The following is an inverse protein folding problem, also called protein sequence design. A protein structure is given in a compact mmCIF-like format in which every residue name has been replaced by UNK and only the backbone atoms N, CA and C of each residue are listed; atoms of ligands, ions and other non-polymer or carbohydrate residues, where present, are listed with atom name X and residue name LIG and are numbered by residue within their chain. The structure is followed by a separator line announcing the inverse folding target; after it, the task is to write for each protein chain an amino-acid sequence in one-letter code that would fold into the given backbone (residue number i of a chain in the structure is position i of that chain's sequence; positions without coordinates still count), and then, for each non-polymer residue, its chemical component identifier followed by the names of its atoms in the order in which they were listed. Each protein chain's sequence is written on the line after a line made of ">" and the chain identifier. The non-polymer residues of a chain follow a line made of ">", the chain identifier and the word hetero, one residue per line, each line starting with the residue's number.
data_IF_548526511547
#
_entry.id   IF_548526511547
#
_cell.length_a   1.000
_cell.length_b   1.000
_cell.length_c   1.000
_cell.angle_alpha   90.00
_cell.angle_beta   90.00
_cell.angle_gamma   90.00
#
_symmetry.space_group_name_H-M   'P 1'
#
loop_
_entity.id
_entity.type
_entity.pdbx_description
1 polymer ?
#
# COMPACT_ATOMS: atom_id res chain seq x y z
N UNK A 1 21.42 -14.87 10.51
CA UNK A 1 21.89 -14.89 8.49
C UNK A 1 20.46 -16.52 8.34
N UNK A 2 19.22 -15.49 8.15
CA UNK A 2 18.54 -16.67 7.55
C UNK A 2 18.81 -16.67 6.44
N UNK A 3 19.13 -17.82 5.77
CA UNK A 3 19.85 -18.50 4.72
C UNK A 3 18.00 -18.06 3.50
N UNK A 4 18.74 -17.36 2.20
CA UNK A 4 17.72 -16.85 1.36
C UNK A 4 17.62 -18.34 0.64
N UNK A 5 16.24 -19.27 1.52
CA UNK A 5 15.58 -20.65 0.77
C UNK A 5 15.42 -20.34 -0.81
N UNK A 6 14.84 -19.00 -0.64
CA UNK A 6 13.71 -19.09 -2.33
C UNK A 6 14.77 -18.48 -3.46
N UNK A 7 15.97 -18.84 -3.61
CA UNK A 7 16.88 -18.07 -4.73
C UNK A 7 16.41 -16.42 -5.35
N UNK A 8 15.77 -16.08 -5.09
CA UNK A 8 15.52 -14.26 -4.99
C UNK A 8 16.98 -13.66 -4.69
N UNK A 9 17.22 -12.85 -5.36
CA UNK A 9 19.08 -12.16 -5.17
C UNK A 9 18.53 -10.72 -5.48
N UNK A 10 17.28 -10.31 -6.70
CA UNK A 10 17.26 -9.42 -6.89
C UNK A 10 15.82 -9.08 -6.84
N UNK A 11 15.60 -7.99 -6.07
CA UNK A 11 14.30 -7.18 -6.31
C UNK A 11 13.91 -5.63 -6.68
N UNK A 12 12.70 -5.64 -8.07
CA UNK A 12 13.09 -4.33 -8.49
C UNK A 12 11.82 -3.73 -7.83
N UNK A 13 12.14 -2.68 -7.55
CA UNK A 13 11.37 -1.81 -6.35
C UNK A 13 10.68 -0.45 -7.52
N UNK A 14 9.73 -0.63 -6.87
CA UNK A 14 9.03 0.94 -7.44
C UNK A 14 7.68 1.46 -6.30
N UNK A 15 7.95 2.99 -6.08
CA UNK A 15 7.31 3.54 -5.23
C UNK A 15 6.98 4.93 -6.03
N UNK A 16 5.43 5.45 -5.58
CA UNK A 16 5.21 6.71 -6.07
C UNK A 16 5.82 7.80 -5.20
N UNK A 17 6.14 7.54 -3.96
CA UNK A 17 6.40 8.25 -2.99
C UNK A 17 7.71 8.14 -2.14
N UNK A 18 8.62 9.55 -1.99
CA UNK A 18 10.06 9.25 -2.61
C UNK A 18 10.28 8.65 -0.53
N UNK A 19 8.91 8.80 0.53
CA UNK A 19 9.36 8.01 1.92
C UNK A 19 9.27 7.22 1.70
N UNK A 20 8.57 6.55 0.84
CA UNK A 20 8.14 5.23 1.02
C UNK A 20 9.25 4.48 0.14
N UNK A 21 10.13 4.96 -0.81
CA UNK A 21 11.49 4.25 -1.27
C UNK A 21 12.51 4.21 -0.47
N UNK A 22 12.54 5.04 0.41
CA UNK A 22 13.66 5.28 1.31
C UNK A 22 13.39 3.81 2.28
N UNK A 23 12.11 3.97 3.06
CA UNK A 23 11.81 3.01 3.72
C UNK A 23 11.54 1.65 3.75
N UNK A 24 11.78 1.44 2.05
CA UNK A 24 11.53 0.21 1.67
C UNK A 24 12.94 -0.16 1.19
N UNK A 25 14.07 0.68 0.45
CA UNK A 25 15.23 0.31 0.15
C UNK A 25 15.89 0.17 1.51
N UNK A 26 15.93 0.99 2.64
CA UNK A 26 16.50 0.71 3.60
C UNK A 26 16.16 -0.73 4.12
N UNK A 27 15.18 -0.63 4.44
CA UNK A 27 14.69 -2.90 4.80
C UNK A 27 15.08 -3.68 4.08
N UNK A 28 15.09 -3.62 2.17
CA UNK A 28 15.45 -4.49 1.70
C UNK A 28 17.15 -4.68 1.39
N UNK A 29 17.71 -4.01 0.91
CA UNK A 29 19.50 -3.59 0.92
C UNK A 29 19.99 -4.26 1.73
N UNK A 30 19.66 -4.59 2.82
CA UNK A 30 20.20 -5.48 3.93
C UNK A 30 20.28 -6.82 3.40
N UNK A 31 19.82 -7.27 2.43
CA UNK A 31 19.95 -8.91 2.09
C UNK A 31 19.44 -8.98 0.55
N UNK A 32 19.45 -8.15 -0.33
CA UNK A 32 18.37 -7.62 -1.52
C UNK A 32 19.59 -7.05 -2.36
N UNK A 33 19.81 -7.27 -4.12
CA UNK A 33 20.65 -6.29 -4.95
C UNK A 33 18.90 -5.36 -4.97
N UNK A 34 19.05 -4.33 -4.79
CA UNK A 34 17.68 -3.39 -5.38
C UNK A 34 18.11 -2.67 -6.24
N UNK A 35 16.87 -3.06 -7.57
CA UNK A 35 17.11 -2.56 -9.07
C UNK A 35 16.03 -1.48 -8.71
N UNK A 36 16.52 -0.18 -9.62
CA UNK A 36 15.12 0.96 -9.71
C UNK A 36 14.71 0.97 -11.03
N UNK A 37 13.53 1.61 -10.74
CA UNK A 37 12.20 1.62 -11.88
C UNK A 37 12.89 1.38 -12.97
N UNK A 38 14.44 2.75 -12.83
CA UNK A 38 15.10 3.10 -14.93
C UNK A 38 15.76 1.73 -15.54
N UNK A 39 15.77 0.55 -14.76
CA UNK A 39 16.27 -0.63 -15.30
C UNK A 39 15.17 -1.55 -15.11
N UNK A 40 15.26 -1.95 -16.56
CA UNK A 40 14.31 -3.22 -16.66
C UNK A 40 14.56 -4.57 -15.69
N UNK A 41 13.26 -5.12 -15.44
CA UNK A 41 13.29 -6.35 -14.30
C UNK A 41 13.43 -7.39 -15.46
N UNK A 42 14.33 -8.44 -14.78
CA UNK A 42 14.37 -9.55 -15.87
C UNK A 42 13.25 -10.81 -14.96
N UNK A 43 13.49 -11.57 -15.92
CA UNK A 43 11.91 -13.02 -15.82
C UNK A 43 12.44 -13.67 -14.14
N UNK A 44 13.84 -13.50 -13.62
CA UNK A 44 14.15 -14.02 -12.55
C UNK A 44 13.78 -13.13 -11.38
N UNK A 45 13.43 -11.84 -11.56
CA UNK A 45 13.60 -10.75 -10.36
C UNK A 45 11.95 -10.87 -9.86
N UNK A 46 12.39 -10.59 -8.54
CA UNK A 46 10.39 -10.39 -7.96
C UNK A 46 10.58 -8.73 -7.57
N UNK A 47 9.50 -8.20 -8.31
CA UNK A 47 9.26 -7.13 -8.09
C UNK A 47 8.14 -6.71 -7.29
N UNK A 48 8.43 -5.46 -6.68
CA UNK A 48 7.48 -5.01 -5.47
C UNK A 48 7.28 -4.02 -5.42
N UNK A 49 6.15 -3.55 -5.57
CA UNK A 49 5.50 -2.30 -5.85
C UNK A 49 4.59 -1.09 -4.90
N UNK A 50 4.56 -0.20 -4.15
CA UNK A 50 4.10 0.09 -3.11
C UNK A 50 3.27 0.96 -3.96
N UNK A 51 1.80 0.46 -4.18
CA UNK A 51 0.92 0.73 -4.90
C UNK A 51 -0.20 1.77 -3.47
N UNK A 52 -0.74 2.70 -4.27
CA UNK A 52 -1.97 3.83 -4.14
C UNK A 52 -3.24 3.48 -4.64
N UNK A 53 -4.69 2.83 -3.85
CA UNK A 53 -5.38 2.50 -4.94
C UNK A 53 -5.65 1.85 -5.88
N UNK A 54 -4.89 1.30 -6.08
CA UNK A 54 -4.44 0.08 -7.41
C UNK A 54 -4.24 -0.98 -6.95
N UNK A 55 -4.95 -2.26 -7.54
CA UNK A 55 -4.35 -3.51 -7.53
C UNK A 55 -3.13 -3.97 -8.34
N UNK A 56 -2.87 -5.14 -8.16
CA UNK A 56 -1.46 -5.33 -8.58
C UNK A 56 -1.55 -5.67 -10.00
N UNK A 57 -2.87 -6.07 -10.40
CA UNK A 57 -2.54 -6.06 -12.02
C UNK A 57 -2.46 -4.96 -12.82
N UNK A 58 -3.59 -3.91 -11.76
CA UNK A 58 -3.31 -2.43 -12.84
C UNK A 58 -2.05 -1.85 -12.41
N UNK A 59 -1.44 -1.96 -11.33
CA UNK A 59 -0.04 -1.36 -11.30
C UNK A 59 1.50 -2.24 -11.81
N UNK A 60 0.83 -3.53 -12.47
CA UNK A 60 1.60 -4.22 -13.28
C UNK A 60 1.54 -3.64 -14.83
N UNK A 61 0.44 -3.56 -14.88
CA UNK A 61 0.10 -2.72 -16.75
C UNK A 61 0.80 -1.31 -16.97
N UNK A 62 0.40 -0.10 -15.56
CA UNK A 62 0.71 0.78 -16.01
C UNK A 62 2.63 1.56 -16.14
N UNK A 63 3.04 0.44 -15.15
CA UNK A 63 4.74 0.25 -15.18
C UNK A 63 4.99 -0.40 -16.23
N UNK A 64 4.21 -0.85 -16.93
CA UNK A 64 4.64 -1.95 -18.10
C UNK A 64 5.36 -3.13 -17.58
N UNK A 65 5.35 -3.72 -16.71
CA UNK A 65 6.29 -4.68 -16.06
C UNK A 65 4.84 -6.19 -15.98
N UNK A 66 5.80 -7.01 -16.05
CA UNK A 66 4.83 -8.73 -15.83
C UNK A 66 4.46 -8.68 -14.81
N UNK A 67 2.92 -8.98 -14.90
CA UNK A 67 1.90 -9.45 -13.63
C UNK A 67 2.39 -10.42 -13.12
N UNK A 68 3.34 -11.64 -13.73
CA UNK A 68 3.63 -12.57 -12.56
C UNK A 68 4.39 -12.54 -12.10
N UNK A 69 5.13 -11.73 -11.89
CA UNK A 69 6.23 -11.21 -10.75
C UNK A 69 6.22 -10.31 -10.01
N UNK A 70 5.20 -9.58 -10.30
CA UNK A 70 4.20 -8.58 -8.93
C UNK A 70 4.17 -8.61 -7.53
N UNK A 71 4.41 -8.19 -6.83
CA UNK A 71 3.45 -8.25 -5.14
C UNK A 71 3.66 -6.81 -4.61
N UNK A 72 2.19 -6.29 -4.54
CA UNK A 72 2.28 -4.99 -4.30
C UNK A 72 2.14 -4.88 -2.75
N UNK A 73 2.54 -4.13 -2.17
CA UNK A 73 2.92 -3.63 -0.78
C UNK A 73 1.96 -2.36 -0.04
N UNK A 74 1.24 -3.13 0.73
CA UNK A 74 1.02 -1.41 1.48
C UNK A 74 1.58 -0.53 2.33
N UNK A 75 2.02 0.58 2.17
CA UNK A 75 2.99 1.37 2.82
C UNK A 75 2.04 2.30 4.18
N UNK A 76 0.28 3.04 4.19
CA UNK A 76 -0.45 3.38 4.59
C UNK A 76 -0.06 3.10 5.94
N UNK A 77 -0.25 1.75 6.64
CA UNK A 77 -0.10 1.21 8.11
C UNK A 77 0.59 1.17 8.62
N UNK A 78 0.76 0.58 10.27
CA UNK A 78 2.15 0.50 10.93
C UNK A 78 3.21 -0.48 9.89
N UNK A 79 4.32 -0.35 9.61
CA UNK A 79 4.81 -1.32 8.66
C UNK A 79 5.61 -2.44 9.26
N UNK A 80 5.96 -1.61 10.15
CA UNK A 80 7.31 -2.50 11.71
C UNK A 80 5.83 -3.29 12.42
N UNK A 81 4.39 -2.98 12.57
CA UNK A 81 3.95 -3.84 13.38
C UNK A 81 3.13 -4.98 12.24
N UNK A 82 2.98 -4.35 11.13
CA UNK A 82 1.75 -5.07 10.28
C UNK A 82 2.40 -5.12 9.07
N UNK A 83 2.18 -5.78 7.93
CA UNK A 83 2.47 -5.63 6.40
C UNK A 83 1.58 -6.48 5.63
N UNK A 84 0.85 -5.58 4.70
CA UNK A 84 -0.10 -6.30 3.82
C UNK A 84 0.48 -6.68 2.75
N UNK A 85 0.56 -7.41 1.59
CA UNK A 85 0.88 -8.20 0.60
C UNK A 85 -0.27 -8.39 -0.48
N UNK A 86 -0.46 -7.90 -1.57
CA UNK A 86 -0.65 -8.57 -2.53
C UNK A 86 -0.36 -8.72 -3.89
N UNK A 87 -0.35 -10.00 -4.12
CA UNK A 87 -0.01 -10.02 -5.32
C UNK A 87 -1.06 -10.00 -6.20
N UNK A 88 -0.89 -10.21 -8.04
CA UNK A 88 -1.54 -10.07 -8.90
C UNK A 88 -2.08 -11.60 -8.77
N UNK A 89 -3.21 -11.98 -9.56
CA UNK A 89 -4.01 -12.88 -10.01
C UNK A 89 -3.33 -14.14 -10.31
N UNK A 90 -2.08 -13.77 -11.02
CA UNK A 90 -0.86 -14.66 -11.62
C UNK A 90 0.18 -14.91 -11.51
N UNK A 91 0.38 -14.16 -10.41
CA UNK A 91 2.18 -14.04 -9.78
C UNK A 91 2.06 -14.98 -9.27
N UNK A 92 3.51 -15.86 -9.97
CA UNK A 92 4.23 -17.32 -9.78
C UNK A 92 3.76 -17.54 -8.36
N UNK A 93 3.69 -18.46 -7.67
CA UNK A 93 3.57 -19.13 -6.37
C UNK A 93 4.88 -18.63 -5.67
N UNK A 94 6.06 -19.29 -5.96
CA UNK A 94 7.30 -18.65 -5.52
C UNK A 94 7.72 -17.68 -5.36
N UNK A 95 6.96 -16.57 -5.70
CA UNK A 95 7.35 -15.43 -5.71
C UNK A 95 6.65 -14.92 -4.80
N UNK A 96 5.26 -15.18 -4.33
CA UNK A 96 4.35 -14.78 -3.40
C UNK A 96 5.15 -15.72 -2.08
N UNK A 97 5.63 -16.35 -1.99
CA UNK A 97 6.46 -17.54 -0.80
C UNK A 97 7.65 -16.32 -0.80
N UNK A 98 8.32 -16.15 -1.73
CA UNK A 98 9.33 -15.17 -1.47
C UNK A 98 9.15 -13.55 -0.99
N UNK A 99 8.54 -13.46 -1.31
CA UNK A 99 7.91 -11.99 -0.91
C UNK A 99 7.26 -12.35 0.78
N UNK A 100 6.68 -13.19 1.16
CA UNK A 100 5.91 -13.31 2.12
C UNK A 100 7.44 -13.64 2.95
N UNK A 101 8.47 -14.25 3.22
CA UNK A 101 9.61 -14.48 3.37
C UNK A 101 10.09 -13.39 3.51
N UNK A 102 10.58 -12.43 2.79
CA UNK A 102 11.19 -11.28 2.73
C UNK A 102 10.39 -10.54 3.94
N UNK A 103 9.24 -10.31 3.81
CA UNK A 103 8.39 -9.58 4.80
C UNK A 103 7.82 -9.98 6.81
N UNK A 104 8.36 -10.78 6.38
CA UNK A 104 7.93 -11.75 7.62
C UNK A 104 9.15 -11.63 8.62
N UNK A 105 8.44 -11.03 9.85
CA UNK A 105 9.58 -10.50 11.18
C UNK A 105 9.23 -11.46 12.37
N UNK A 106 9.94 -11.69 13.32
CA UNK A 106 8.99 -12.42 14.46
C UNK A 106 7.91 -11.46 15.00
N UNK A 107 8.07 -10.25 15.06
CA UNK A 107 7.17 -9.49 15.86
C UNK A 107 6.45 -9.01 14.81
N UNK A 108 6.72 -9.09 13.48
CA UNK A 108 5.77 -8.58 12.26
C UNK A 108 4.81 -9.57 12.00
N UNK A 109 3.25 -8.89 11.72
CA UNK A 109 2.46 -9.96 11.34
C UNK A 109 2.47 -9.35 9.75
N UNK A 110 2.40 -10.44 9.00
CA UNK A 110 2.53 -10.05 7.28
C UNK A 110 1.19 -10.98 7.01
N UNK A 111 0.36 -10.08 6.32
CA UNK A 111 -1.24 -10.48 5.61
C UNK A 111 -0.47 -10.60 3.92
N UNK A 112 -1.49 -11.59 3.60
CA UNK A 112 -1.82 -12.18 1.81
C UNK A 112 -3.07 -11.99 1.80
N UNK A 113 -3.43 -10.64 0.82
CA UNK A 113 -4.64 -10.78 0.41
C UNK A 113 -4.98 -10.87 -0.59
N UNK A 114 -6.48 -11.36 -1.20
CA UNK A 114 -6.57 -11.29 -2.75
C UNK A 114 -6.52 -9.67 -3.32
N UNK A 115 -6.21 -9.79 -4.62
CA UNK A 115 -6.11 -8.84 -5.05
C UNK A 115 -7.52 -7.53 -5.22
N UNK A 116 -7.42 -6.59 -5.19
CA UNK A 116 -8.14 -5.22 -4.98
C UNK A 116 -7.35 -4.37 -5.56
N UNK A 117 -9.21 -3.21 -5.53
CA UNK A 117 -8.19 -1.51 -5.69
C UNK A 117 -8.43 -1.04 -4.37
N UNK A 118 -6.99 -1.09 -4.08
CA UNK A 118 -6.47 0.03 -2.53
C UNK A 118 -6.35 -1.68 -1.69
N UNK A 119 -5.35 -1.54 -0.96
CA UNK A 119 -5.56 -2.51 0.73
C UNK A 119 -7.02 -2.18 1.47
N UNK A 120 -6.59 -2.78 2.50
CA UNK A 120 -7.35 -2.79 3.31
C UNK A 120 -7.71 -1.35 4.01
N UNK A 121 -6.09 -1.05 4.56
CA UNK A 121 -6.21 -0.26 5.68
C UNK A 121 -5.86 1.18 4.29
N UNK A 122 -6.10 1.18 3.43
CA UNK A 122 -6.20 2.46 2.00
C UNK A 122 -7.46 2.63 2.14
N UNK A 123 -8.18 1.96 1.65
CA UNK A 123 -9.95 1.68 1.53
C UNK A 123 -10.64 2.45 2.72
N UNK A 124 -9.97 1.78 3.76
CA UNK A 124 -10.84 2.23 5.42
C UNK A 124 -10.32 3.71 5.60
N UNK A 125 -8.60 4.08 5.54
CA UNK A 125 -8.68 5.79 6.25
C UNK A 125 -8.70 6.48 4.83
N UNK A 126 -8.70 6.08 3.61
CA UNK A 126 -9.21 7.09 2.23
C UNK A 126 -10.65 7.19 2.25
N UNK A 127 -11.56 6.26 3.10
CA UNK A 127 -12.77 6.26 3.22
C UNK A 127 -13.32 7.29 4.58
N UNK A 128 -12.86 7.09 5.15
CA UNK A 128 -13.63 8.21 6.73
C UNK A 128 -13.07 9.14 6.38
N UNK A 129 -11.32 9.38 5.97
CA UNK A 129 -10.97 10.47 5.64
C UNK A 129 -12.34 11.61 4.49
N UNK A 130 -12.55 10.84 3.23
CA UNK A 130 -13.56 11.29 2.74
C UNK A 130 -14.67 11.91 3.17
N UNK A 131 -15.41 11.12 3.78
CA UNK A 131 -16.72 11.37 4.45
C UNK A 131 -16.66 12.52 5.76
N UNK A 132 -15.32 12.51 6.15
CA UNK A 132 -15.73 13.70 6.92
C UNK A 132 -14.88 14.76 6.44
N UNK A 133 -14.41 15.16 5.10
CA UNK A 133 -14.49 15.49 4.48
C UNK A 133 -15.70 16.72 3.94
N UNK A 134 -16.53 15.78 3.74
CA UNK A 134 -18.12 16.07 2.83
C UNK A 134 -19.05 16.12 3.88
N UNK A 135 -18.65 16.08 5.45
CA UNK A 135 -19.60 16.72 5.95
C UNK A 135 -19.36 17.71 6.60
N UNK A 136 -17.99 18.10 6.52
CA UNK A 136 -17.48 19.57 6.84
C UNK A 136 -17.62 20.27 6.05
N UNK A 137 -17.77 20.10 4.18
CA UNK A 137 -17.86 20.71 3.42
C UNK A 137 -19.04 21.36 3.26
N UNK A 138 -20.44 20.12 3.53
CA UNK A 138 -21.82 20.35 3.90
C UNK A 138 -22.26 21.24 5.33
N UNK A 139 -21.27 21.87 5.99
CA UNK A 139 -21.35 22.25 6.94
C UNK A 139 -22.09 21.77 8.40
N UNK A 140 -22.32 20.02 8.53
CA UNK A 140 -22.80 19.59 9.29
C UNK A 140 -22.27 19.69 10.77
N UNK A 141 -20.78 19.85 11.03
CA UNK A 141 -20.18 19.92 12.18
C UNK A 141 -18.92 20.93 11.68
N UNK A 142 -18.34 21.31 12.80
CA UNK A 142 -16.92 22.05 12.73
C UNK A 142 -15.74 20.55 12.62
N UNK A 143 -14.81 21.20 11.75
CA UNK A 143 -13.63 20.15 11.90
C UNK A 143 -13.37 19.43 13.31
N UNK A 144 -13.36 20.17 14.23
CA UNK A 144 -12.84 19.45 15.81
C UNK A 144 -14.25 19.03 16.07
N UNK A 145 -14.97 19.28 16.08
CA UNK A 145 -16.30 18.77 16.20
C UNK A 145 -16.11 17.20 15.94
N UNK A 146 -15.98 17.01 14.16
CA UNK A 146 -16.17 15.69 13.87
C UNK A 146 -14.58 14.84 13.97
N UNK A 147 -13.93 15.28 14.49
CA UNK A 147 -12.92 14.81 14.94
C UNK A 147 -12.83 14.27 16.47
N UNK A 148 -13.32 14.63 17.27
CA UNK A 148 -13.85 14.44 18.32
C UNK A 148 -15.05 13.40 18.79
N UNK A 149 -15.52 13.68 17.15
CA UNK A 149 -16.98 12.88 17.82
C UNK A 149 -16.48 11.47 16.99
N UNK A 150 -15.78 11.69 16.54
CA UNK A 150 -15.35 10.04 16.23
C UNK A 150 -14.01 9.72 17.13
N UNK A 151 -13.14 10.37 17.70
CA UNK A 151 -12.14 9.77 18.65
C UNK A 151 -13.01 9.22 20.17
N UNK A 152 -14.02 10.10 20.57
CA UNK A 152 -14.81 10.12 21.76
C UNK A 152 -15.96 8.61 21.11
N UNK A 153 -16.54 8.47 19.84
CA UNK A 153 -17.73 7.55 19.94
C UNK A 153 -17.01 6.39 19.30
N UNK A 154 -15.76 6.30 18.73
CA UNK A 154 -15.57 5.05 18.50
C UNK A 154 -14.12 4.69 19.06
N UNK A 155 -13.25 5.31 19.48
CA UNK A 155 -12.11 5.30 20.18
C UNK A 155 -11.32 5.22 19.20
N UNK A 156 -10.82 5.89 18.52
CA UNK A 156 -10.23 6.28 17.23
C UNK A 156 -9.10 6.53 17.92
N UNK A 157 -7.47 6.94 17.76
CA UNK A 157 -6.40 7.35 18.15
C UNK A 157 -6.65 8.88 17.45
N UNK A 158 -6.94 8.83 16.20
CA UNK A 158 -7.19 10.23 15.83
C UNK A 158 -8.32 10.45 15.02
N UNK A 159 -8.78 11.70 14.60
CA UNK A 159 -9.94 12.01 14.27
C UNK A 159 -9.69 11.88 12.90
N UNK A 160 -10.52 12.05 12.10
CA UNK A 160 -10.60 11.58 10.36
C UNK A 160 -9.71 12.12 9.62
N UNK A 161 -10.17 13.68 9.87
CA UNK A 161 -9.26 15.07 9.61
C UNK A 161 -7.43 15.06 9.64
N UNK A 162 -7.76 14.78 11.14
CA UNK A 162 -6.12 14.53 11.83
C UNK A 162 -5.86 13.21 10.53
N UNK A 163 -6.20 12.13 10.75
CA UNK A 163 -5.59 11.33 9.65
C UNK A 163 -5.09 11.50 8.42
N UNK A 164 -6.08 12.57 7.67
CA UNK A 164 -5.85 13.60 6.25
C UNK A 164 -4.90 13.75 6.40
N UNK A 165 -4.03 14.54 7.72
CA UNK A 165 -3.05 15.41 7.64
C UNK A 165 -1.42 14.37 8.15
N UNK A 166 -2.11 13.35 8.92
CA UNK A 166 -0.77 12.96 9.03
C UNK A 166 -0.27 11.79 7.93
N UNK A 167 -1.39 10.97 7.24
CA UNK A 167 -1.26 10.10 6.10
C UNK A 167 -0.58 11.22 4.79
N UNK A 168 -0.87 12.20 4.65
CA UNK A 168 -1.06 13.13 3.45
C UNK A 168 -1.87 13.31 2.59
N UNK A 169 -2.62 14.35 2.37
CA UNK A 169 -3.58 14.58 1.48
C UNK A 169 -3.43 14.35 -0.18
N UNK A 170 -2.18 14.35 -0.38
CA UNK A 170 -1.72 13.43 -1.68
C UNK A 170 -2.12 11.92 -2.13
N UNK A 171 -1.50 11.38 -0.60
CA UNK A 171 -1.90 10.16 -0.92
C UNK A 171 -3.40 9.61 -0.52
N UNK A 172 -4.12 10.12 -0.07
CA UNK A 172 -5.66 9.91 0.38
C UNK A 172 -6.02 10.05 -0.90
N UNK A 173 -5.73 11.94 -1.70
CA UNK A 173 -6.33 11.55 -2.95
C UNK A 173 -6.01 10.59 -3.88
N UNK A 174 -5.23 10.54 -4.20
CA UNK A 174 -4.54 9.42 -5.30
C UNK A 174 -5.15 7.89 -4.66
N UNK A 175 -5.56 7.88 -4.00
CA UNK A 175 -6.39 6.68 -3.29
C UNK A 175 -7.87 6.30 -3.37
N UNK A 176 -8.48 7.78 -3.41
CA UNK A 176 -9.78 7.85 -4.37
C UNK A 176 -10.27 8.20 -5.22
N UNK A 177 -8.95 8.59 -6.06
CA UNK A 177 -8.93 8.75 -7.35
C UNK A 177 -8.87 7.72 -8.29
N UNK A 178 -8.28 6.62 -8.19
CA UNK A 178 -7.46 5.63 -8.72
C UNK A 178 -8.96 4.40 -8.62
N UNK A 179 -9.47 4.60 -7.26
CA UNK A 179 -10.47 3.44 -7.01
C UNK A 179 -11.84 3.89 -7.81
N UNK A 180 -12.12 5.65 -8.13
CA UNK A 180 -13.36 5.90 -8.61
C UNK A 180 -13.09 5.83 -10.03
N UNK A 181 -11.84 5.89 -10.66
CA UNK A 181 -11.46 5.93 -11.77
C UNK A 181 -11.49 4.68 -12.69
N UNK A 182 -11.26 3.39 -11.67
CA UNK A 182 -11.22 1.96 -12.14
C UNK A 182 -12.63 1.56 -11.58
N UNK A 183 -13.13 1.29 -10.66
CA UNK A 183 -14.72 1.00 -10.37
C UNK A 183 -15.45 1.54 -10.75
N UNK A 184 -15.54 3.24 -11.38
CA UNK A 184 -16.49 3.80 -11.67
C UNK A 184 -17.26 3.76 -10.28
N UNK A 185 -17.28 3.47 -9.04
CA UNK A 185 -17.58 3.47 -8.01
C UNK A 185 -17.99 5.40 -6.88
N UNK A 186 -19.06 5.91 -7.34
CA UNK A 186 -19.44 7.22 -6.53
C UNK A 186 -18.83 7.33 -5.41
N UNK A 187 -18.51 6.38 -3.99
CA UNK A 187 -18.68 6.48 -2.90
C UNK A 187 -17.25 6.82 -2.52
N UNK A 188 -16.22 6.84 -3.56
CA UNK A 188 -14.60 7.13 -3.83
C UNK A 188 -14.47 8.48 -4.84
N UNK A 189 -14.95 9.59 -4.21
CA UNK A 189 -15.08 10.86 -4.67
C UNK A 189 -13.68 12.04 -3.96
#
# INVERSE_FOLDING_TARGET
>A
YVANRNGIKRVWLHTEFKDDFERLSQYLSQQYILINHEAKPTANDLIIIASYGEDATHSALRLGVNPEQVVCIDMLGNFEQSRTLMPSLVTRQKLIEAALHIFTQAECKTFVIEESLGFITQRVLAMIVNLACDMAQQQIASVDDINDAVKLGLGYPHGPIEWGDLIGREKILRILQRISTISNDPCYR
#
